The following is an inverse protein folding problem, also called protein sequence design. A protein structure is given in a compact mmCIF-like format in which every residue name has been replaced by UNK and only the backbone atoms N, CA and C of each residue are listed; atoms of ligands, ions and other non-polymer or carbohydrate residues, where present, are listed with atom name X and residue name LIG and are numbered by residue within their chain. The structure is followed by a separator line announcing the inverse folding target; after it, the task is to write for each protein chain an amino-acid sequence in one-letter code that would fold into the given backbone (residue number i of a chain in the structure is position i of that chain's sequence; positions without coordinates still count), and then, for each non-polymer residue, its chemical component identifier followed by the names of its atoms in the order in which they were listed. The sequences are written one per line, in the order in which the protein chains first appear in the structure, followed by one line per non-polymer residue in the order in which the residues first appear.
data_IF_235720495116
#
_entry.id   IF_235720495116
#
_cell.length_a   1.000
_cell.length_b   1.000
_cell.length_c   1.000
_cell.angle_alpha   90.00
_cell.angle_beta   90.00
_cell.angle_gamma   90.00
#
_symmetry.space_group_name_H-M   'P 1'
#
loop_
_entity.id
_entity.type
_entity.pdbx_description
1 polymer ?
#
# COMPACT_ATOMS: atom_id res chain seq x y z
N UNK A 1 13.24 59.97 -43.79
CA UNK A 1 13.76 58.33 -43.30
C UNK A 1 13.28 58.06 -41.85
N UNK A 2 12.73 57.71 -41.60
CA UNK A 2 13.27 56.54 -39.95
C UNK A 2 12.40 57.21 -38.55
N UNK A 3 11.88 56.66 -38.08
CA UNK A 3 11.25 56.82 -36.57
C UNK A 3 12.33 56.45 -35.42
N UNK A 4 11.51 56.87 -34.13
CA UNK A 4 11.52 56.48 -33.50
C UNK A 4 11.51 57.04 -32.01
N UNK A 5 10.43 56.43 -31.28
CA UNK A 5 9.92 55.97 -29.48
C UNK A 5 10.06 57.43 -28.71
N UNK A 6 9.13 57.45 -27.46
CA UNK A 6 9.25 58.11 -26.50
C UNK A 6 7.67 57.56 -25.65
N UNK A 7 7.27 56.45 -25.62
CA UNK A 7 6.47 55.83 -25.09
C UNK A 7 6.70 56.17 -23.25
N UNK A 8 5.24 56.75 -23.24
CA UNK A 8 5.33 56.96 -21.44
C UNK A 8 5.08 55.65 -20.76
N UNK A 9 5.64 55.49 -19.23
CA UNK A 9 5.10 54.51 -18.48
C UNK A 9 4.64 55.28 -17.31
N UNK A 10 3.26 54.66 -16.94
CA UNK A 10 3.19 54.42 -15.56
C UNK A 10 1.75 53.34 -14.88
N UNK A 11 1.86 52.23 -14.63
CA UNK A 11 0.86 51.78 -13.03
C UNK A 11 -0.68 51.95 -13.75
N UNK A 12 -1.11 50.99 -13.43
CA UNK A 12 -2.14 50.27 -12.02
C UNK A 12 -2.15 48.89 -12.48
N UNK A 13 -2.01 48.10 -11.16
CA UNK A 13 -2.80 47.15 -11.08
C UNK A 13 -4.00 46.54 -11.49
N UNK A 14 -4.06 44.94 -11.96
CA UNK A 14 -4.94 44.82 -11.61
C UNK A 14 -4.79 43.00 -12.03
N UNK A 15 -4.41 42.21 -11.16
CA UNK A 15 -4.81 40.68 -11.44
C UNK A 15 -6.06 40.31 -11.81
N UNK A 16 -6.00 39.71 -12.81
CA UNK A 16 -7.12 39.00 -13.48
C UNK A 16 -7.26 37.53 -13.21
N UNK A 17 -6.79 36.95 -11.39
CA UNK A 17 -7.49 35.66 -11.19
C UNK A 17 -8.71 35.80 -11.60
N UNK A 18 -8.88 35.80 -13.09
CA UNK A 18 -10.10 35.28 -13.42
C UNK A 18 -11.07 34.08 -13.12
N UNK A 19 -11.43 34.10 -12.33
CA UNK A 19 -12.63 32.87 -11.79
C UNK A 19 -13.12 32.17 -12.91
N UNK A 20 -12.49 31.39 -13.24
CA UNK A 20 -13.45 30.35 -13.87
C UNK A 20 -14.27 29.67 -13.53
N UNK A 21 -15.47 29.93 -14.01
CA UNK A 21 -16.27 29.25 -13.43
C UNK A 21 -16.20 27.83 -13.57
N UNK A 22 -16.38 27.01 -12.21
CA UNK A 22 -16.61 25.65 -12.43
C UNK A 22 -17.18 25.03 -12.52
N UNK A 23 -17.07 24.21 -14.01
CA UNK A 23 -18.26 23.88 -15.11
C UNK A 23 -19.45 23.43 -14.31
N UNK A 24 -20.40 23.68 -13.65
CA UNK A 24 -21.58 22.55 -13.02
C UNK A 24 -21.75 21.85 -13.38
N UNK A 25 -21.26 20.79 -14.77
CA UNK A 25 -21.90 20.05 -15.48
C UNK A 25 -20.38 18.81 -14.64
N UNK A 26 -19.18 19.49 -14.71
CA UNK A 26 -18.05 18.50 -14.49
C UNK A 26 -18.68 18.58 -12.86
N UNK A 27 -18.69 19.57 -11.72
CA UNK A 27 -19.31 19.22 -10.98
C UNK A 27 -20.17 17.90 -9.97
N UNK A 28 -21.29 17.93 -11.17
CA UNK A 28 -22.09 16.79 -11.01
C UNK A 28 -21.52 15.63 -11.48
N UNK A 29 -20.27 15.43 -12.43
CA UNK A 29 -19.46 14.37 -13.50
C UNK A 29 -18.86 14.23 -11.94
N UNK A 30 -18.14 14.89 -11.21
CA UNK A 30 -17.16 14.11 -10.74
C UNK A 30 -18.05 13.99 -8.81
N UNK A 31 -19.42 14.52 -8.80
CA UNK A 31 -20.09 13.56 -7.28
C UNK A 31 -20.65 12.53 -8.01
N UNK A 32 -20.76 12.19 -8.90
CA UNK A 32 -21.19 10.82 -9.54
C UNK A 32 -20.43 9.86 -9.74
N UNK A 33 -19.18 10.15 -10.13
CA UNK A 33 -17.74 9.24 -10.02
C UNK A 33 -17.65 9.06 -8.81
N UNK A 34 -17.32 9.48 -7.43
CA UNK A 34 -17.21 9.65 -6.23
C UNK A 34 -18.42 8.30 -5.76
N UNK A 35 -19.54 8.61 -6.37
CA UNK A 35 -20.56 7.63 -5.73
C UNK A 35 -20.37 6.01 -5.80
N UNK A 36 -19.46 6.51 -7.52
CA UNK A 36 -19.29 4.78 -8.13
C UNK A 36 -18.06 4.45 -7.42
N UNK A 37 -17.19 5.20 -6.77
CA UNK A 37 -15.91 5.23 -6.15
C UNK A 37 -15.94 4.42 -4.73
N UNK A 38 -17.33 5.41 -4.02
CA UNK A 38 -17.19 4.68 -2.61
C UNK A 38 -18.19 2.89 -3.22
N UNK A 39 -18.72 2.59 -3.94
CA UNK A 39 -19.36 1.54 -4.23
C UNK A 39 -18.52 0.62 -4.31
N UNK A 40 -17.22 0.89 -5.08
CA UNK A 40 -16.08 0.23 -5.65
C UNK A 40 -15.68 0.05 -4.26
N UNK A 41 -15.51 0.86 -3.39
CA UNK A 41 -13.96 0.60 -2.21
C UNK A 41 -15.35 -0.29 -1.18
N UNK A 42 -16.69 -0.42 -0.54
CA UNK A 42 -17.06 -1.20 -0.28
C UNK A 42 -17.50 -2.72 -0.65
N UNK A 43 -17.29 -2.68 -2.70
CA UNK A 43 -16.41 -4.03 -2.83
C UNK A 43 -15.96 -4.72 -2.29
N UNK A 44 -14.55 -3.82 -2.39
CA UNK A 44 -13.52 -4.29 -2.22
C UNK A 44 -12.90 -4.02 -0.82
N UNK A 45 -13.77 -4.00 0.52
CA UNK A 45 -13.69 -4.11 1.91
C UNK A 45 -14.36 -5.23 2.07
N UNK A 46 -15.33 -5.74 1.68
CA UNK A 46 -16.33 -6.90 1.31
C UNK A 46 -15.42 -8.29 0.96
N UNK A 47 -14.86 -8.22 0.15
CA UNK A 47 -13.80 -9.02 -0.63
C UNK A 47 -12.56 -9.34 0.37
N UNK A 48 -12.19 -8.54 1.05
CA UNK A 48 -10.99 -8.31 1.68
C UNK A 48 -11.49 -9.02 3.24
N UNK A 49 -12.76 -8.59 3.97
CA UNK A 49 -13.19 -9.09 5.09
C UNK A 49 -13.42 -10.82 4.28
N UNK A 50 -13.88 -11.44 3.52
CA UNK A 50 -14.06 -12.41 3.29
C UNK A 50 -12.74 -13.54 3.20
N UNK A 51 -11.68 -12.79 2.79
CA UNK A 51 -10.34 -13.49 2.25
C UNK A 51 -9.97 -13.77 3.70
N UNK A 52 -10.07 -12.50 4.70
CA UNK A 52 -9.35 -12.48 6.08
C UNK A 52 -10.28 -13.69 7.10
N UNK A 53 -11.81 -13.92 6.85
CA UNK A 53 -12.40 -14.95 7.27
C UNK A 53 -12.32 -16.33 6.72
N UNK A 54 -11.87 -16.32 5.80
CA UNK A 54 -11.21 -17.90 5.21
C UNK A 54 -9.80 -17.76 5.60
N UNK A 55 -8.59 -17.00 5.98
CA UNK A 55 -7.41 -17.29 6.42
C UNK A 55 -7.61 -17.37 7.76
N UNK A 56 -8.55 -16.93 8.44
CA UNK A 56 -8.61 -17.33 10.02
C UNK A 56 -9.13 -18.82 10.06
N UNK A 57 -9.92 -18.84 9.06
CA UNK A 57 -10.47 -20.14 9.63
C UNK A 57 -9.43 -21.65 9.15
N UNK A 58 -8.45 -20.84 8.06
CA UNK A 58 -7.84 -21.95 7.85
C UNK A 58 -6.73 -22.19 8.64
N UNK A 59 -5.81 -20.96 9.63
CA UNK A 59 -5.29 -20.85 10.54
C UNK A 59 -5.24 -22.18 11.65
N UNK A 60 -6.72 -21.67 12.26
CA UNK A 60 -7.57 -22.46 13.52
C UNK A 60 -7.46 -24.30 13.29
N UNK A 61 -7.98 -24.46 11.71
CA UNK A 61 -7.42 -25.40 10.87
C UNK A 61 -6.10 -26.39 11.44
N UNK A 62 -4.89 -25.18 10.48
CA UNK A 62 -3.41 -25.29 10.43
C UNK A 62 -2.97 -25.56 12.02
N UNK A 63 -3.47 -24.77 13.47
CA UNK A 63 -2.88 -24.66 14.43
C UNK A 63 -2.68 -25.91 15.18
N UNK A 64 -3.68 -27.15 15.08
CA UNK A 64 -3.34 -28.52 15.52
C UNK A 64 -2.36 -29.46 14.99
N UNK A 65 -2.31 -28.93 13.49
CA UNK A 65 -1.51 -29.54 12.57
C UNK A 65 -0.33 -29.09 13.21
N UNK A 66 0.33 -27.81 12.92
CA UNK A 66 1.54 -27.49 13.23
C UNK A 66 2.03 -27.85 15.01
N UNK A 67 0.89 -27.96 15.91
CA UNK A 67 1.23 -28.40 17.41
C UNK A 67 1.51 -29.77 17.38
N UNK A 68 1.30 -30.84 16.02
CA UNK A 68 1.59 -32.20 16.10
C UNK A 68 2.89 -32.27 15.63
N UNK A 69 3.44 -31.00 14.46
CA UNK A 69 4.57 -31.27 13.52
C UNK A 69 5.41 -30.68 15.00
N UNK A 70 5.58 -29.76 15.39
CA UNK A 70 6.30 -29.19 16.18
C UNK A 70 6.70 -30.31 17.80
N UNK A 71 5.77 -31.15 18.30
CA UNK A 71 6.40 -32.46 18.77
C UNK A 71 7.07 -33.33 18.29
N UNK A 72 6.55 -33.66 17.13
CA UNK A 72 7.97 -34.55 15.69
C UNK A 72 9.33 -33.79 15.91
N UNK A 73 8.83 -32.52 15.66
CA UNK A 73 10.25 -31.56 15.25
C UNK A 73 11.02 -31.54 16.81
N UNK A 74 10.70 -31.74 18.00
CA UNK A 74 11.44 -31.28 19.22
C UNK A 74 12.05 -32.85 19.20
N UNK A 75 12.10 -34.10 18.47
CA UNK A 75 12.46 -35.41 18.75
C UNK A 75 13.75 -35.47 17.82
N UNK A 76 14.25 -34.25 16.84
CA UNK A 76 15.53 -33.94 15.92
C UNK A 76 16.15 -32.92 15.86
N UNK A 77 17.39 -33.20 16.85
CA UNK A 77 18.70 -32.70 17.26
C UNK A 77 18.31 -31.44 16.36
N UNK A 78 18.64 -30.03 16.26
CA UNK A 78 19.79 -29.01 15.62
C UNK A 78 18.19 -28.86 14.11
N UNK A 79 17.22 -29.16 14.24
CA UNK A 79 16.53 -29.01 13.29
C UNK A 79 16.32 -27.85 12.95
N UNK A 80 15.66 -26.70 13.75
CA UNK A 80 15.66 -24.92 13.71
C UNK A 80 16.56 -24.44 12.82
N UNK A 81 17.88 -24.97 13.63
CA UNK A 81 18.86 -24.27 13.40
C UNK A 81 20.12 -24.75 11.83
N UNK A 82 19.37 -26.09 11.67
CA UNK A 82 20.05 -26.62 10.18
C UNK A 82 19.04 -26.25 9.35
N UNK A 83 17.68 -25.68 9.48
CA UNK A 83 16.57 -25.61 8.57
C UNK A 83 17.25 -24.04 7.97
N UNK A 84 17.34 -23.09 9.35
CA UNK A 84 17.79 -21.80 8.98
C UNK A 84 19.06 -21.78 8.19
N UNK A 85 19.85 -22.48 8.40
CA UNK A 85 21.36 -22.46 7.68
C UNK A 85 21.15 -22.61 6.48
N UNK A 86 19.98 -23.77 5.75
CA UNK A 86 20.25 -24.12 4.49
C UNK A 86 19.11 -22.95 3.84
N UNK A 87 18.74 -22.40 4.64
CA UNK A 87 17.79 -21.63 3.90
C UNK A 87 18.45 -20.27 2.90
N UNK A 88 18.36 -19.84 1.44
CA UNK A 88 19.34 -19.02 1.36
C UNK A 88 19.24 -17.95 1.42
N UNK A 89 18.20 -17.00 1.93
CA UNK A 89 18.37 -15.64 2.53
C UNK A 89 18.52 -15.56 3.62
N UNK A 90 17.91 -16.64 4.93
CA UNK A 90 18.12 -16.47 6.38
C UNK A 90 19.42 -17.08 6.64
N UNK A 91 20.08 -17.68 6.36
CA UNK A 91 21.50 -18.46 6.33
C UNK A 91 22.21 -17.15 6.32
N UNK A 92 22.04 -16.33 5.05
CA UNK A 92 22.87 -15.26 5.37
C UNK A 92 22.89 -14.38 6.39
N UNK A 93 21.85 -14.58 7.17
CA UNK A 93 21.32 -13.23 8.15
C UNK A 93 21.78 -13.99 10.15
N UNK A 94 22.59 -15.38 9.54
CA UNK A 94 22.97 -15.53 10.69
C UNK A 94 24.46 -15.55 11.46
N UNK A 95 25.05 -14.92 11.82
CA UNK A 95 26.36 -14.93 12.45
C UNK A 95 26.85 -16.14 13.62
N UNK A 96 28.08 -15.93 13.53
CA UNK A 96 28.35 -17.45 14.08
C UNK A 96 28.27 -17.08 15.88
N UNK A 97 27.90 -16.08 16.45
CA UNK A 97 26.78 -15.85 17.72
C UNK A 97 25.66 -16.44 17.96
N UNK A 98 25.16 -16.07 16.68
CA UNK A 98 23.43 -16.71 17.03
C UNK A 98 23.55 -18.44 16.54
N UNK A 99 24.41 -19.19 16.25
CA UNK A 99 24.63 -20.47 16.11
C UNK A 99 24.61 -21.67 17.60
N UNK A 100 24.82 -20.20 18.72
CA UNK A 100 25.34 -21.05 19.81
C UNK A 100 24.37 -20.62 21.31
N UNK A 101 23.55 -20.09 20.54
CA UNK A 101 21.87 -19.79 21.67
C UNK A 101 20.98 -21.35 21.32
#
# INVERSE_FOLDING_TARGET
MVADKGKKMKVAEKSDEENNPIDEQLVLSIEKLQEIQDDLEKINEEASDKVLEVEQKYNEIRKPVYDKRNETIKSIPDFWSTAFLSHPVLGTLLTEEDHKV
#
